data_IF_878264130367
#
_entry.id   IF_878264130367
#
_cell.length_a   1.000
_cell.length_b   1.000
_cell.length_c   1.000
_cell.angle_alpha   90.00
_cell.angle_beta   90.00
_cell.angle_gamma   90.00
#
_symmetry.space_group_name_H-M   'P 1'
#
loop_
_entity.id
_entity.type
_entity.pdbx_description
1 polymer ?
#
# COMPACT_ATOMS: atom_id res chain seq x y z
N UNK A 1 -13.92 14.25 -12.15
CA UNK A 1 -13.87 12.67 -12.51
C UNK A 1 -14.65 12.30 -13.03
N UNK A 2 -14.98 11.74 -13.96
CA UNK A 2 -16.19 10.77 -14.71
C UNK A 2 -16.02 9.56 -14.59
N UNK A 3 -16.56 9.06 -12.83
CA UNK A 3 -16.01 7.20 -12.62
C UNK A 3 -17.41 7.20 -13.36
N UNK A 4 -17.41 6.94 -15.08
CA UNK A 4 -18.51 5.98 -15.89
C UNK A 4 -18.81 4.85 -15.47
N UNK A 5 -20.16 4.92 -15.22
CA UNK A 5 -20.78 4.11 -14.56
C UNK A 5 -20.58 2.49 -15.01
N UNK A 6 -19.71 2.11 -14.04
CA UNK A 6 -19.80 0.19 -14.19
C UNK A 6 -20.60 0.28 -13.82
N UNK A 7 -21.82 -0.05 -14.83
CA UNK A 7 -23.21 -0.72 -13.93
C UNK A 7 -22.72 -1.64 -13.25
N UNK A 8 -23.20 -1.51 -11.67
CA UNK A 8 -23.32 -2.66 -10.79
C UNK A 8 -23.67 -3.78 -11.10
N UNK A 9 -22.63 -4.76 -11.53
CA UNK A 9 -23.60 -5.86 -12.22
C UNK A 9 -24.17 -6.70 -11.30
N UNK A 10 -25.24 -6.88 -11.19
CA UNK A 10 -26.12 -7.24 -9.69
C UNK A 10 -25.37 -8.73 -9.44
N UNK A 11 -24.69 -9.45 -10.11
CA UNK A 11 -23.92 -10.97 -9.84
C UNK A 11 -23.20 -10.77 -8.69
N UNK A 12 -22.06 -9.25 -9.14
CA UNK A 12 -21.40 -9.09 -8.30
C UNK A 12 -21.73 -8.93 -6.60
N UNK A 13 -22.46 -8.26 -6.81
CA UNK A 13 -22.92 -7.71 -5.00
C UNK A 13 -23.65 -8.70 -4.57
N UNK A 14 -24.78 -9.61 -5.34
CA UNK A 14 -25.05 -11.28 -4.66
C UNK A 14 -23.59 -11.97 -4.15
N UNK A 15 -22.40 -12.05 -4.90
CA UNK A 15 -21.36 -12.81 -4.58
C UNK A 15 -20.18 -12.58 -3.58
N UNK A 16 -20.34 -10.93 -3.24
CA UNK A 16 -20.15 -10.21 -2.67
C UNK A 16 -19.97 -10.25 -1.02
N UNK A 17 -21.66 -10.38 -1.20
CA UNK A 17 -22.64 -10.69 -0.06
C UNK A 17 -22.75 -12.38 0.61
N UNK A 18 -22.54 -12.87 -0.57
CA UNK A 18 -21.79 -14.61 -0.29
C UNK A 18 -20.80 -15.09 0.51
N UNK A 19 -20.18 -14.51 -0.18
CA UNK A 19 -18.20 -14.89 -0.30
C UNK A 19 -17.49 -13.73 0.36
N UNK A 20 -17.74 -12.51 0.48
CA UNK A 20 -17.25 -10.93 0.88
C UNK A 20 -16.49 -10.88 -0.45
N UNK A 21 -16.03 -9.63 -0.06
CA UNK A 21 -15.14 -8.62 -1.51
C UNK A 21 -13.57 -9.32 -1.17
N UNK A 22 -13.71 -10.05 -1.66
CA UNK A 22 -11.98 -10.83 -2.00
C UNK A 22 -11.50 -9.29 -2.42
N UNK A 23 -11.64 -8.43 -3.67
CA UNK A 23 -10.90 -7.56 -4.63
C UNK A 23 -10.49 -6.70 -3.54
N UNK A 24 -11.31 -6.38 -2.58
CA UNK A 24 -11.29 -5.03 -1.68
C UNK A 24 -10.19 -5.72 -0.52
N UNK A 25 -10.42 -6.58 0.00
CA UNK A 25 -9.65 -7.73 1.10
C UNK A 25 -7.85 -7.52 -0.12
N UNK A 26 -7.93 -8.15 -1.66
CA UNK A 26 -6.67 -8.10 -1.94
C UNK A 26 -5.56 -6.94 -1.81
N UNK A 27 -6.89 -5.66 -2.67
CA UNK A 27 -5.85 -4.34 -2.45
C UNK A 27 -5.59 -3.80 -1.38
N UNK A 28 -6.53 -3.85 -0.10
CA UNK A 28 -6.29 -3.43 1.27
C UNK A 28 -4.71 -4.21 1.84
N UNK A 29 -4.85 -5.30 1.45
CA UNK A 29 -3.80 -6.38 2.13
C UNK A 29 -2.25 -5.77 1.15
N UNK A 30 -2.78 -6.11 0.00
CA UNK A 30 -1.30 -5.51 -0.94
C UNK A 30 -0.93 -3.71 -0.39
N UNK A 31 -1.78 -2.68 -0.13
CA UNK A 31 -1.06 -1.72 0.46
C UNK A 31 -0.60 -1.80 2.57
N UNK A 32 -1.04 -2.89 2.31
CA UNK A 32 -0.22 -3.15 4.27
C UNK A 32 0.98 -3.24 3.97
N UNK A 33 1.15 -5.02 3.26
CA UNK A 33 2.55 -5.49 2.87
C UNK A 33 3.27 -4.18 2.10
N UNK A 34 2.78 -3.36 1.14
CA UNK A 34 3.79 -2.08 0.84
C UNK A 34 4.14 -1.30 1.40
N UNK A 35 3.33 -1.14 3.02
CA UNK A 35 3.72 -0.26 3.95
C UNK A 35 5.13 -1.01 4.66
N UNK A 36 4.92 -2.23 4.95
CA UNK A 36 5.73 -2.72 5.47
C UNK A 36 6.88 -2.97 4.89
N UNK A 37 7.22 -3.14 3.78
CA UNK A 37 8.08 -3.63 3.08
C UNK A 37 8.43 -2.11 2.74
N UNK A 38 7.79 -1.44 3.09
CA UNK A 38 8.58 0.17 2.85
C UNK A 38 9.12 0.80 3.88
N UNK A 39 8.88 0.28 4.97
CA UNK A 39 9.22 0.85 6.61
C UNK A 39 10.67 -0.30 7.30
N UNK A 40 10.74 -1.59 6.50
CA UNK A 40 11.60 -2.33 6.56
C UNK A 40 12.76 -2.61 5.54
N UNK A 41 12.77 -1.94 4.57
CA UNK A 41 13.90 -1.38 3.09
C UNK A 41 14.06 -0.15 3.51
N UNK A 42 13.28 0.96 4.83
CA UNK A 42 13.89 2.00 4.97
C UNK A 42 15.28 1.71 5.68
N UNK A 43 16.32 1.99 4.81
CA UNK A 43 17.30 1.58 5.48
C UNK A 43 17.86 2.66 6.15
N UNK A 44 17.65 3.84 6.01
CA UNK A 44 18.08 5.20 6.31
C UNK A 44 19.47 5.51 5.81
N UNK A 45 19.00 6.65 4.32
CA UNK A 45 20.11 7.72 4.48
C UNK A 45 20.45 8.44 5.69
N UNK A 46 21.09 7.80 6.30
CA UNK A 46 21.74 8.70 7.38
C UNK A 46 22.63 9.68 6.69
N UNK A 47 22.10 10.64 5.66
CA UNK A 47 23.10 11.98 5.59
C UNK A 47 23.25 12.69 6.88
N UNK A 48 23.86 12.32 7.54
CA UNK A 48 24.56 13.59 8.62
C UNK A 48 26.21 13.00 8.64
N UNK A 49 26.79 13.50 7.65
CA UNK A 49 27.34 14.46 7.36
C UNK A 49 27.98 14.54 9.37
N UNK A 50 29.36 14.34 9.01
CA UNK A 50 30.46 14.29 10.30
C UNK A 50 31.40 13.87 10.64
N UNK A 51 32.24 14.42 9.07
CA UNK A 51 33.67 14.09 9.18
C UNK A 51 34.35 15.01 10.23
N UNK A 52 34.36 14.87 11.50
CA UNK A 52 35.07 15.76 12.35
C UNK A 52 36.76 15.33 12.26
N UNK A 53 37.58 15.29 10.96
CA UNK A 53 38.68 15.90 11.05
C UNK A 53 38.77 16.78 12.12
N UNK A 54 39.21 16.50 13.36
CA UNK A 54 39.83 17.33 14.00
C UNK A 54 41.39 16.77 13.76
N UNK A 55 42.37 17.77 13.19
CA UNK A 55 43.84 18.08 13.22
C UNK A 55 44.17 18.41 14.69
N UNK A 56 44.30 17.20 15.57
CA UNK A 56 45.59 17.95 16.77
C UNK A 56 46.04 16.85 17.12
#
# INVERSE_FOLDING_TARGET
MNTTGRAAAPIYDRLIAERGDVVAVAALTAEETRREVAAVLDFGFSSTGGETDEDE
#
